data_IF_888339894048
#
_entry.id   IF_888339894048
#
_cell.length_a   1.000
_cell.length_b   1.000
_cell.length_c   1.000
_cell.angle_alpha   90.00
_cell.angle_beta   90.00
_cell.angle_gamma   90.00
#
_symmetry.space_group_name_H-M   'P 1'
#
loop_
_entity.id
_entity.type
_entity.pdbx_description
1 polymer ?
#
# COMPACT_ATOMS: atom_id res chain seq x y z
N UNK A 1 -44.90 -0.05 -70.79
CA UNK A 1 -43.94 -0.44 -71.31
C UNK A 1 -42.58 0.22 -69.90
N UNK A 2 -41.72 -0.77 -69.10
CA UNK A 2 -40.88 -0.70 -68.21
C UNK A 2 -39.77 0.65 -68.56
N UNK A 3 -39.87 1.02 -67.68
CA UNK A 3 -38.76 2.45 -67.31
C UNK A 3 -37.84 2.04 -65.73
N UNK A 4 -36.75 1.43 -65.90
CA UNK A 4 -36.07 1.55 -65.17
C UNK A 4 -35.16 2.61 -64.89
N UNK A 5 -35.37 2.74 -62.78
CA UNK A 5 -34.89 4.02 -62.27
C UNK A 5 -34.09 3.32 -61.13
N UNK A 6 -32.45 2.64 -62.22
CA UNK A 6 -31.45 2.83 -61.52
C UNK A 6 -31.18 4.16 -59.92
N UNK A 7 -31.62 3.05 -59.35
CA UNK A 7 -31.08 4.03 -57.81
C UNK A 7 -29.79 3.55 -57.16
N UNK A 8 -28.24 4.27 -57.50
CA UNK A 8 -27.45 3.89 -57.00
C UNK A 8 -27.28 4.29 -55.62
N UNK A 9 -27.58 3.03 -54.31
CA UNK A 9 -27.36 3.53 -52.96
C UNK A 9 -25.87 3.98 -52.73
N UNK A 10 -24.88 4.77 -52.16
CA UNK A 10 -24.14 5.49 -52.17
C UNK A 10 -23.85 5.11 -50.48
N UNK A 11 -23.17 3.81 -50.24
CA UNK A 11 -22.66 3.34 -48.50
C UNK A 11 -21.58 4.64 -48.83
N UNK A 12 -22.04 5.29 -47.57
CA UNK A 12 -20.78 6.58 -46.98
C UNK A 12 -20.35 5.42 -46.15
N UNK A 13 -18.84 4.67 -46.31
CA UNK A 13 -18.09 4.04 -45.41
C UNK A 13 -17.51 5.47 -44.16
N UNK A 14 -17.72 5.21 -43.18
CA UNK A 14 -17.21 6.39 -42.08
C UNK A 14 -16.33 5.68 -41.45
N UNK A 15 -14.96 5.47 -42.27
CA UNK A 15 -13.85 5.31 -41.45
C UNK A 15 -13.68 6.14 -40.10
N UNK A 16 -13.86 5.41 -38.96
CA UNK A 16 -13.47 5.95 -37.96
C UNK A 16 -11.98 5.71 -37.88
N UNK A 17 -11.14 7.00 -37.97
CA UNK A 17 -9.57 6.38 -37.27
C UNK A 17 -9.87 6.80 -35.82
N UNK A 18 -9.53 5.70 -35.01
CA UNK A 18 -9.37 5.37 -34.22
C UNK A 18 -7.91 6.27 -34.27
N UNK A 19 -7.54 7.07 -33.55
CA UNK A 19 -6.34 7.83 -33.19
C UNK A 19 -5.69 7.06 -31.80
N UNK A 20 -4.47 5.74 -32.22
CA UNK A 20 -3.80 5.62 -31.06
C UNK A 20 -3.48 7.01 -30.58
N UNK A 21 -3.61 6.81 -29.05
CA UNK A 21 -2.89 7.53 -28.12
C UNK A 21 -1.49 7.10 -27.84
N UNK A 22 -0.39 7.72 -28.51
CA UNK A 22 0.71 7.70 -28.06
C UNK A 22 0.69 8.16 -26.34
N UNK A 23 1.62 7.01 -25.85
CA UNK A 23 1.31 7.40 -24.53
C UNK A 23 2.52 7.97 -24.61
N UNK A 24 1.86 9.22 -23.80
CA UNK A 24 2.67 10.66 -24.09
C UNK A 24 3.48 10.22 -22.91
N UNK A 25 4.89 10.72 -22.81
CA UNK A 25 6.20 10.60 -21.85
C UNK A 25 5.72 10.30 -20.70
N UNK A 26 6.24 9.12 -20.44
CA UNK A 26 6.88 8.67 -18.72
C UNK A 26 7.02 9.73 -17.83
N UNK A 27 5.88 10.12 -17.04
CA UNK A 27 6.29 11.46 -16.17
C UNK A 27 7.80 11.65 -15.55
N UNK A 28 8.32 12.43 -15.32
CA UNK A 28 9.69 12.20 -14.63
C UNK A 28 8.95 12.13 -13.09
N UNK A 29 9.25 11.01 -12.22
CA UNK A 29 9.19 10.94 -10.80
C UNK A 29 9.69 11.82 -10.42
N UNK A 30 8.78 12.70 -9.08
CA UNK A 30 9.16 13.76 -8.57
C UNK A 30 10.49 13.39 -7.59
N UNK A 31 10.65 14.59 -6.91
CA UNK A 31 11.75 14.22 -6.04
C UNK A 31 11.28 14.80 -5.06
N UNK A 32 11.13 13.68 -3.90
CA UNK A 32 10.79 13.95 -2.12
C UNK A 32 11.86 14.81 -1.50
N UNK A 33 11.55 15.62 -1.09
CA UNK A 33 12.61 16.30 -0.16
C UNK A 33 12.09 15.77 1.40
N UNK A 34 12.49 15.41 2.78
CA UNK A 34 11.88 14.96 4.15
C UNK A 34 11.36 16.49 4.72
N UNK A 35 10.84 16.42 5.73
CA UNK A 35 10.18 17.99 6.41
C UNK A 35 10.35 17.74 7.67
N UNK A 36 9.75 16.30 8.10
CA UNK A 36 10.14 16.02 9.56
C UNK A 36 9.66 14.67 9.61
N UNK A 37 9.32 14.54 11.34
CA UNK A 37 9.27 13.00 11.62
C UNK A 37 7.69 13.19 12.61
N UNK A 38 7.38 12.47 12.09
CA UNK A 38 5.99 12.20 12.62
C UNK A 38 6.02 11.30 14.19
N UNK A 39 6.57 9.94 14.42
CA UNK A 39 6.62 9.96 15.41
C UNK A 39 8.00 9.98 16.62
N UNK A 40 8.12 11.03 16.96
CA UNK A 40 9.00 11.36 18.02
C UNK A 40 9.33 10.98 19.03
N UNK A 41 10.22 9.70 19.33
CA UNK A 41 9.77 8.94 20.32
C UNK A 41 9.51 9.42 21.52
N UNK A 42 10.43 10.57 22.12
CA UNK A 42 10.70 11.16 22.82
C UNK A 42 8.84 11.35 24.04
N UNK A 43 8.26 11.69 22.71
CA UNK A 43 6.36 12.42 23.11
C UNK A 43 5.93 11.21 22.84
N UNK A 44 5.85 9.96 22.27
CA UNK A 44 4.80 8.87 22.39
C UNK A 44 4.82 8.19 23.62
N UNK A 45 3.93 8.12 24.25
CA UNK A 45 3.55 7.43 25.69
C UNK A 45 3.45 5.66 25.00
N UNK A 46 3.00 5.10 24.71
CA UNK A 46 2.71 3.62 24.00
C UNK A 46 4.02 3.36 23.09
N UNK A 47 5.28 3.18 23.86
CA UNK A 47 6.54 2.94 22.87
C UNK A 47 7.01 1.34 23.79
N UNK A 48 6.16 0.28 23.03
CA UNK A 48 6.78 -0.53 24.39
C UNK A 48 8.16 -1.29 23.76
N UNK A 49 8.44 -0.78 22.32
CA UNK A 49 9.82 -1.75 21.77
C UNK A 49 10.96 -0.78 21.53
N UNK A 50 11.06 0.65 21.34
CA UNK A 50 11.45 1.49 20.79
C UNK A 50 11.44 1.90 19.10
N UNK A 51 10.38 1.36 18.62
CA UNK A 51 10.38 0.64 17.10
C UNK A 51 9.16 1.80 16.43
N UNK A 52 8.84 2.41 16.03
CA UNK A 52 8.20 2.98 14.95
C UNK A 52 8.08 2.72 13.35
N UNK A 53 7.28 1.76 12.62
CA UNK A 53 7.10 1.57 11.18
C UNK A 53 6.15 1.30 11.15
N UNK A 54 5.98 0.80 9.28
CA UNK A 54 4.90 0.44 8.47
C UNK A 54 3.85 1.40 8.75
N UNK A 55 4.18 2.81 8.28
CA UNK A 55 3.55 3.84 8.30
C UNK A 55 2.25 3.07 7.58
N UNK A 56 0.60 3.81 7.70
CA UNK A 56 -0.42 3.30 6.57
C UNK A 56 -1.46 4.56 6.60
N UNK A 57 -1.04 5.69 6.05
CA UNK A 57 -2.26 6.63 5.94
C UNK A 57 -3.51 6.53 5.47
N UNK A 58 -4.50 7.38 6.34
CA UNK A 58 -5.88 6.95 5.82
C UNK A 58 -6.76 8.47 6.09
N UNK A 59 -7.49 8.58 4.53
CA UNK A 59 -7.93 10.15 4.87
C UNK A 59 -9.20 9.55 5.77
N UNK A 60 -9.19 9.74 7.10
CA UNK A 60 -10.56 9.74 8.05
C UNK A 60 -11.81 10.83 7.72
N UNK A 61 -11.28 11.75 7.77
CA UNK A 61 -12.06 12.64 7.22
C UNK A 61 -13.29 12.95 5.59
N UNK A 62 -12.47 12.00 5.07
CA UNK A 62 -13.30 11.31 3.89
C UNK A 62 -14.48 10.92 3.52
N UNK A 63 -14.22 9.42 5.13
CA UNK A 63 -14.75 8.43 5.03
C UNK A 63 -15.56 8.51 6.43
N UNK A 64 -15.01 8.38 7.17
CA UNK A 64 -15.50 8.51 8.64
C UNK A 64 -16.58 9.42 9.49
N UNK A 65 -17.49 9.21 10.18
CA UNK A 65 -18.63 10.25 10.11
C UNK A 65 -18.55 11.18 11.16
N UNK A 66 -17.45 10.63 12.15
CA UNK A 66 -16.91 11.69 13.13
C UNK A 66 -15.55 10.90 13.21
N UNK A 67 -14.18 11.23 12.67
CA UNK A 67 -12.91 11.10 12.71
C UNK A 67 -11.87 12.10 13.59
N UNK A 68 -11.58 11.78 14.38
CA UNK A 68 -10.58 12.14 15.72
C UNK A 68 -9.72 13.50 15.19
N UNK A 69 -9.71 13.37 13.69
CA UNK A 69 -8.50 14.51 12.83
C UNK A 69 -8.92 13.75 11.26
N UNK A 70 -8.66 14.68 10.50
CA UNK A 70 -9.36 14.83 8.76
C UNK A 70 -7.81 13.27 8.58
N UNK A 71 -6.93 13.17 8.72
CA UNK A 71 -5.65 11.89 8.63
C UNK A 71 -5.17 11.57 9.85
N UNK A 72 -5.33 9.79 9.68
CA UNK A 72 -4.76 9.23 10.22
C UNK A 72 -3.49 7.98 10.12
N UNK A 73 -2.59 7.90 10.76
CA UNK A 73 -1.44 6.98 10.52
C UNK A 73 -1.52 5.91 11.42
N UNK A 74 -1.33 4.71 10.41
CA UNK A 74 -1.71 3.25 11.59
C UNK A 74 -0.12 2.78 11.50
N UNK A 75 0.25 2.23 12.45
CA UNK A 75 1.74 2.05 12.48
C UNK A 75 2.36 0.71 13.32
N UNK A 76 2.90 0.20 13.47
CA UNK A 76 3.19 -0.71 14.57
C UNK A 76 4.70 -1.80 14.41
N UNK A 77 5.53 -1.99 15.85
CA UNK A 77 6.48 -2.40 15.73
C UNK A 77 6.98 -3.92 15.13
N UNK A 78 7.69 -4.38 14.83
CA UNK A 78 7.96 -5.95 14.29
C UNK A 78 8.13 -6.98 15.33
N UNK A 79 9.41 -5.57 16.56
CA UNK A 79 9.43 -6.40 17.94
C UNK A 79 8.12 -6.83 19.13
N UNK A 80 8.56 -7.84 19.83
CA UNK A 80 7.60 -8.18 20.40
C UNK A 80 7.18 -7.20 21.89
N UNK A 81 5.90 -7.14 22.30
CA UNK A 81 4.51 -7.60 21.93
C UNK A 81 3.97 -6.96 20.60
N UNK A 82 4.57 -6.18 20.02
CA UNK A 82 4.45 -5.68 18.54
C UNK A 82 2.71 -4.70 19.52
N UNK A 83 1.76 -4.64 18.21
CA UNK A 83 0.71 -3.72 18.52
C UNK A 83 0.21 -2.70 17.32
N UNK A 84 -0.60 -2.58 17.31
CA UNK A 84 -1.45 -1.75 16.04
C UNK A 84 -1.32 -0.19 17.01
N UNK A 85 -0.82 0.68 16.79
CA UNK A 85 -0.93 1.82 17.09
C UNK A 85 -1.65 3.17 16.07
N UNK A 86 -2.24 3.71 16.82
CA UNK A 86 -2.72 4.99 16.09
C UNK A 86 -1.77 7.04 16.36
N UNK A 87 -1.70 7.49 15.43
CA UNK A 87 -1.58 8.92 15.39
C UNK A 87 -2.70 9.62 14.56
N UNK A 88 -2.91 10.87 14.81
CA UNK A 88 -3.71 11.32 14.16
C UNK A 88 -3.94 12.77 13.47
N UNK A 89 -4.24 13.76 12.95
CA UNK A 89 -4.03 14.97 12.55
C UNK A 89 -4.80 15.44 11.53
N UNK A 90 -5.49 16.72 11.70
CA UNK A 90 -6.04 17.58 10.75
C UNK A 90 -5.08 17.97 9.29
N UNK A 91 -4.21 17.79 9.58
CA UNK A 91 -3.11 17.74 8.30
C UNK A 91 -2.02 16.82 8.12
N UNK A 92 -1.58 16.77 6.60
CA UNK A 92 -1.07 15.40 6.93
C UNK A 92 0.80 16.02 6.97
N UNK A 93 0.90 17.75 7.10
CA UNK A 93 1.68 18.14 7.84
C UNK A 93 2.13 17.92 9.50
N UNK A 94 1.13 17.45 9.94
CA UNK A 94 0.91 17.55 11.29
C UNK A 94 0.43 18.67 11.98
N UNK A 95 0.41 19.31 13.47
CA UNK A 95 0.98 18.06 14.55
C UNK A 95 0.32 17.20 14.39
N UNK A 96 1.50 16.11 14.50
CA UNK A 96 0.41 14.79 15.07
C UNK A 96 0.20 14.46 16.47
N UNK A 97 -1.07 13.75 16.70
CA UNK A 97 -1.37 13.68 17.87
C UNK A 97 -1.75 11.86 18.03
N UNK A 98 -1.24 11.56 19.15
CA UNK A 98 -0.82 9.70 19.77
C UNK A 98 -2.58 9.49 19.91
N UNK A 99 -3.07 8.59 19.83
CA UNK A 99 -4.35 8.27 20.24
C UNK A 99 -4.32 7.25 21.57
N UNK A 100 -4.83 8.19 22.55
CA UNK A 100 -4.35 7.63 23.82
C UNK A 100 -4.25 6.28 24.57
N UNK A 101 -5.49 5.25 23.45
CA UNK A 101 -5.63 3.73 23.82
C UNK A 101 -5.26 3.03 23.17
N UNK A 102 -3.72 3.83 22.62
CA UNK A 102 -2.90 2.46 21.39
C UNK A 102 -2.73 1.54 22.83
N UNK A 103 -1.96 0.24 22.17
CA UNK A 103 -2.30 -0.16 21.02
C UNK A 103 -3.81 -0.71 20.76
N UNK A 104 -4.39 -0.09 19.47
CA UNK A 104 -5.77 -0.29 18.91
C UNK A 104 -5.95 -2.03 18.73
N UNK A 105 -4.79 -2.45 17.95
CA UNK A 105 -4.90 -4.15 17.67
C UNK A 105 -3.79 -4.69 18.62
N UNK A 106 -3.59 -5.38 19.86
CA UNK A 106 -2.94 -6.21 20.25
C UNK A 106 -2.55 -7.41 19.82
N UNK A 107 -1.68 -8.18 20.15
CA UNK A 107 -0.87 -9.05 19.84
C UNK A 107 -1.78 -10.32 19.82
N UNK A 108 -2.49 -10.03 20.78
CA UNK A 108 -3.85 -11.00 21.67
C UNK A 108 -5.47 -10.47 21.08
N UNK A 109 -5.98 -11.58 20.75
CA UNK A 109 -7.38 -11.16 20.34
C UNK A 109 -8.20 -12.44 20.65
N UNK A 110 -8.98 -12.11 21.51
CA UNK A 110 -9.81 -13.05 22.16
C UNK A 110 -10.80 -14.42 21.46
N UNK A 111 -9.92 -15.55 21.27
CA UNK A 111 -10.59 -16.37 20.36
C UNK A 111 -10.78 -16.25 18.68
N UNK A 112 -9.39 -15.54 18.56
CA UNK A 112 -9.11 -15.24 17.49
C UNK A 112 -7.63 -15.91 17.09
N UNK A 113 -6.59 -15.06 17.96
CA UNK A 113 -5.38 -15.46 17.86
C UNK A 113 -4.47 -15.30 19.13
N UNK A 114 -3.68 -15.52 19.23
CA UNK A 114 -2.43 -14.94 19.68
C UNK A 114 -1.14 -15.51 19.46
N UNK A 115 -0.37 -14.35 19.30
CA UNK A 115 0.97 -13.77 17.74
C UNK A 115 2.04 -13.56 19.05
N UNK A 116 3.26 -13.62 18.53
CA UNK A 116 4.48 -13.19 19.39
C UNK A 116 4.09 -11.54 19.28
N UNK A 117 4.36 -10.63 17.70
CA UNK A 117 3.31 -10.15 17.43
C UNK A 117 2.52 -9.37 16.30
N UNK A 118 1.77 -8.47 16.31
CA UNK A 118 1.04 -7.92 14.92
C UNK A 118 1.47 -7.02 14.64
N UNK A 119 1.92 -6.22 13.04
CA UNK A 119 2.08 -5.46 12.62
C UNK A 119 2.10 -5.36 11.27
N UNK A 120 2.58 -4.55 10.46
CA UNK A 120 2.15 -4.12 9.25
C UNK A 120 1.19 -3.32 8.62
N UNK A 121 0.35 -2.96 9.60
CA UNK A 121 -0.63 -2.38 9.46
C UNK A 121 -0.85 -1.90 7.63
N UNK A 122 -2.11 -1.85 6.91
CA UNK A 122 -3.13 -1.70 5.93
C UNK A 122 -4.25 -1.08 5.53
N UNK A 123 -4.43 0.57 6.43
CA UNK A 123 -6.13 1.04 6.10
C UNK A 123 -6.52 1.43 4.77
N UNK A 124 -7.31 0.79 4.36
CA UNK A 124 -7.94 0.95 3.40
C UNK A 124 -9.77 1.08 3.25
N UNK A 125 -10.60 1.67 2.63
CA UNK A 125 -12.05 1.53 2.84
C UNK A 125 -12.08 0.89 1.68
N UNK A 126 -13.50 0.03 2.11
CA UNK A 126 -14.14 -0.85 1.31
C UNK A 126 -15.57 -0.08 0.99
N UNK A 127 -15.84 0.24 0.03
CA UNK A 127 -16.75 0.73 -1.29
C UNK A 127 -17.80 0.07 -0.69
N UNK A 128 -17.99 -1.11 -0.95
CA UNK A 128 -19.23 -1.84 -1.13
C UNK A 128 -19.46 -2.24 0.84
N UNK A 129 -18.48 -2.29 1.58
CA UNK A 129 -18.73 -2.62 2.96
C UNK A 129 -19.38 -1.19 3.68
N UNK A 130 -18.75 0.05 2.92
CA UNK A 130 -19.33 1.52 3.26
C UNK A 130 -18.49 1.35 5.14
N UNK A 131 -17.11 0.41 5.04
CA UNK A 131 -16.21 0.51 6.32
C UNK A 131 -14.80 0.88 5.94
N UNK A 132 -14.23 0.88 7.43
CA UNK A 132 -12.86 0.58 6.49
C UNK A 132 -11.81 -0.29 7.43
N UNK A 133 -11.25 -0.94 6.26
CA UNK A 133 -10.42 -2.68 6.92
C UNK A 133 -8.96 -2.03 7.18
N UNK A 134 -8.80 -2.95 7.92
CA UNK A 134 -7.30 -2.85 8.38
C UNK A 134 -6.66 -4.04 8.17
N UNK A 135 -5.55 -4.56 7.55
CA UNK A 135 -5.13 -5.69 6.97
C UNK A 135 -3.73 -5.72 7.82
N UNK A 136 -3.47 -6.53 8.39
CA UNK A 136 -2.12 -7.01 8.79
C UNK A 136 -1.96 -8.50 9.47
N UNK A 137 -0.17 -8.58 9.35
CA UNK A 137 0.12 -9.70 10.10
C UNK A 137 0.36 -10.23 11.51
N UNK A 138 0.35 -11.62 11.36
CA UNK A 138 1.31 -11.84 13.17
C UNK A 138 2.37 -12.36 13.03
N UNK A 139 2.89 -13.76 13.28
CA UNK A 139 3.86 -14.53 13.24
C UNK A 139 4.67 -14.71 11.67
N UNK A 140 4.17 -13.51 10.49
CA UNK A 140 4.81 -13.20 9.29
C UNK A 140 3.98 -14.29 8.72
N UNK A 141 3.61 -15.68 8.86
CA UNK A 141 2.80 -16.57 7.94
C UNK A 141 1.59 -16.21 7.87
N UNK A 142 0.73 -14.95 8.19
CA UNK A 142 -1.16 -15.00 7.65
C UNK A 142 -0.65 -13.03 7.68
N UNK A 143 -1.38 -13.30 6.69
CA UNK A 143 -2.30 -11.44 6.94
C UNK A 143 -3.41 -11.91 7.12
N UNK A 144 -3.72 -10.95 8.05
CA UNK A 144 -5.51 -11.32 9.14
C UNK A 144 -6.04 -9.40 8.33
N UNK A 145 -7.39 -9.51 8.44
CA UNK A 145 -8.19 -8.31 8.04
C UNK A 145 -9.01 -8.32 9.45
N UNK A 146 -9.43 -7.01 9.60
CA UNK A 146 -10.65 -5.92 10.71
C UNK A 146 -11.23 -4.98 10.20
N UNK A 147 -12.34 -4.89 10.47
CA UNK A 147 -12.94 -3.59 9.86
C UNK A 147 -13.38 -3.14 11.01
N UNK A 148 -13.87 -1.72 10.79
CA UNK A 148 -14.54 -0.56 11.74
C UNK A 148 -15.15 0.12 10.61
N UNK A 149 -16.17 0.90 11.51
CA UNK A 149 -16.61 2.48 11.19
C UNK A 149 -16.53 3.54 11.85
N UNK A 150 -15.55 3.55 12.57
CA UNK A 150 -14.71 4.90 12.95
C UNK A 150 -13.45 4.93 13.24
N UNK A 151 -12.54 3.77 12.57
CA UNK A 151 -10.90 3.59 12.23
C UNK A 151 -10.42 3.35 13.85
N UNK A 152 -11.17 2.95 15.34
CA UNK A 152 -10.69 2.62 16.38
C UNK A 152 -11.10 1.50 17.00
N UNK A 153 -12.22 0.94 17.14
CA UNK A 153 -13.07 -0.31 17.01
C UNK A 153 -13.27 -1.03 16.17
N UNK A 154 -12.59 -1.54 16.21
CA UNK A 154 -12.28 -3.40 15.14
C UNK A 154 -13.18 -4.39 15.73
N UNK A 155 -13.69 -4.88 14.32
CA UNK A 155 -14.59 -6.31 14.44
C UNK A 155 -13.27 -7.40 13.66
N UNK A 156 -12.89 -8.44 14.39
CA UNK A 156 -12.12 -9.01 13.31
C UNK A 156 -12.78 -9.78 12.45
N UNK A 157 -12.31 -9.89 11.56
CA UNK A 157 -12.54 -10.29 9.97
C UNK A 157 -12.46 -11.96 9.54
N UNK A 158 -10.77 -11.80 10.05
CA UNK A 158 -10.36 -13.54 9.19
C UNK A 158 -9.08 -13.11 8.84
N UNK A 159 -8.75 -13.68 8.01
CA UNK A 159 -7.48 -14.60 7.56
C UNK A 159 -7.82 -14.22 5.70
N UNK A 160 -6.88 -13.28 5.57
CA UNK A 160 -6.71 -12.32 4.12
C UNK A 160 -6.00 -13.60 2.92
N UNK A 161 -4.44 -13.44 3.41
CA UNK A 161 -3.36 -14.57 2.70
C UNK A 161 -3.01 -15.39 3.90
N UNK A 162 -2.60 -16.48 3.46
CA UNK A 162 -1.74 -17.34 3.87
C UNK A 162 -0.27 -17.73 3.56
N UNK A 163 1.04 -18.63 3.92
CA UNK A 163 1.76 -19.17 2.62
C UNK A 163 1.36 -19.82 2.11
N UNK A 164 0.47 -21.01 2.85
CA UNK A 164 -0.49 -21.94 1.89
C UNK A 164 -0.67 -21.77 0.93
N UNK A 165 -1.01 -20.00 0.70
CA UNK A 165 -2.04 -19.99 -0.42
C UNK A 165 -0.59 -19.22 -1.63
N UNK A 166 0.49 -19.14 -1.28
CA UNK A 166 1.45 -18.79 -2.32
C UNK A 166 1.69 -19.80 -2.46
N UNK A 167 1.65 -21.36 -2.35
CA UNK A 167 1.98 -22.44 -2.66
C UNK A 167 3.11 -23.22 -1.67
N UNK A 168 3.81 -24.03 -1.87
CA UNK A 168 4.89 -24.89 -1.21
C UNK A 168 5.84 -24.38 -0.44
N UNK A 169 6.77 -23.51 -1.65
CA UNK A 169 7.86 -22.44 -1.83
C UNK A 169 7.88 -21.35 -0.92
N UNK A 170 6.41 -20.82 -0.38
CA UNK A 170 6.52 -19.59 0.09
C UNK A 170 6.02 -20.02 1.90
N UNK A 171 7.64 -19.39 2.45
CA UNK A 171 7.16 -19.47 3.70
C UNK A 171 6.73 -18.40 4.18
N UNK A 172 6.50 -17.01 4.10
CA UNK A 172 5.80 -15.81 4.89
C UNK A 172 4.74 -15.14 4.08
N UNK A 173 3.96 -14.57 4.18
CA UNK A 173 3.18 -13.75 3.54
C UNK A 173 2.32 -12.66 4.46
N UNK A 174 3.15 -11.65 4.73
CA UNK A 174 3.44 -10.59 5.50
C UNK A 174 3.15 -9.16 4.59
N UNK A 175 2.99 -7.76 5.22
CA UNK A 175 3.53 -6.56 4.51
C UNK A 175 2.33 -6.27 3.30
N UNK A 176 0.99 -6.93 3.59
CA UNK A 176 0.26 -6.52 2.74
C UNK A 176 -0.19 -4.90 2.57
N UNK A 177 -0.42 -4.17 1.16
CA UNK A 177 -1.44 -3.05 1.10
C UNK A 177 -1.99 -3.27 0.15
N UNK A 178 -3.06 -3.15 0.40
CA UNK A 178 -5.00 -3.06 -0.48
C UNK A 178 -5.43 -1.63 -0.30
N UNK A 179 -5.28 -1.58 -1.88
CA UNK A 179 -6.02 -0.61 -3.02
C UNK A 179 -6.98 -1.44 -4.54
N UNK A 180 -8.25 -0.27 -4.77
CA UNK A 180 -8.91 -0.89 -5.88
C UNK A 180 -8.14 -0.83 -7.09
N UNK A 181 -8.84 -2.30 -7.44
CA UNK A 181 -8.14 -2.44 -8.52
C UNK A 181 -8.29 -1.59 -9.66
N UNK A 182 -7.10 -1.30 -10.61
CA UNK A 182 -6.90 -0.17 -11.12
C UNK A 182 -7.39 -0.58 -12.67
N UNK A 183 -7.48 -2.18 -12.95
CA UNK A 183 -8.07 -2.32 -14.46
C UNK A 183 -10.26 -2.68 -13.99
N UNK A 184 -10.62 -1.63 -14.58
CA UNK A 184 -12.37 -1.69 -14.88
C UNK A 184 -12.58 -2.91 -15.34
N UNK A 185 -12.00 -3.30 -16.60
CA UNK A 185 -12.65 -4.41 -16.49
C UNK A 185 -12.00 -6.15 -16.08
N UNK A 186 -11.13 -5.83 -15.03
CA UNK A 186 -11.27 -7.03 -14.04
C UNK A 186 -12.46 -7.21 -13.28
N UNK A 187 -12.70 -8.37 -13.20
CA UNK A 187 -13.56 -9.01 -12.45
C UNK A 187 -13.43 -8.48 -10.70
N UNK A 188 -12.12 -8.73 -10.48
CA UNK A 188 -11.62 -8.10 -8.67
C UNK A 188 -11.86 -6.80 -8.84
N UNK A 189 -12.22 -6.04 -7.85
CA UNK A 189 -12.60 -5.00 -7.33
C UNK A 189 -11.79 -4.43 -6.18
N UNK A 190 -10.34 -5.27 -5.82
CA UNK A 190 -9.21 -4.65 -4.64
C UNK A 190 -8.60 -5.90 -5.25
N UNK A 191 -6.92 -5.08 -5.04
CA UNK A 191 -5.65 -5.38 -5.30
C UNK A 191 -5.14 -5.73 -4.24
N UNK A 192 -4.04 -6.37 -4.05
CA UNK A 192 -2.92 -6.49 -2.77
C UNK A 192 -1.49 -7.09 -2.95
N UNK A 193 -0.84 -5.67 -3.21
CA UNK A 193 0.31 -6.74 -2.76
C UNK A 193 1.24 -6.78 -1.48
N UNK A 194 1.81 -7.62 -1.59
CA UNK A 194 2.09 -8.29 0.00
C UNK A 194 3.44 -9.05 0.12
N UNK A 195 4.06 -8.87 0.66
CA UNK A 195 5.88 -9.72 0.70
C UNK A 195 5.69 -11.07 0.98
N UNK A 196 5.85 -12.10 -0.12
CA UNK A 196 6.60 -13.22 0.36
C UNK A 196 7.52 -13.53 0.56
N UNK A 197 7.97 -14.41 1.68
CA UNK A 197 9.87 -14.99 1.83
C UNK A 197 9.39 -16.01 1.50
N UNK A 198 10.50 -16.83 0.56
CA UNK A 198 10.44 -18.05 0.00
C UNK A 198 11.73 -18.99 0.55
N UNK A 199 11.51 -20.21 0.14
CA UNK A 199 12.73 -21.60 0.56
C UNK A 199 14.23 -20.87 0.98
N UNK A 200 14.51 -20.11 -0.33
CA UNK A 200 15.62 -19.45 -0.91
C UNK A 200 15.98 -18.33 0.05
N UNK A 201 15.02 -17.97 0.63
CA UNK A 201 15.04 -16.86 1.50
C UNK A 201 15.18 -15.77 1.18
N UNK A 202 14.24 -15.53 0.03
CA UNK A 202 14.16 -14.08 -0.85
C UNK A 202 13.32 -13.76 -0.54
N UNK A 203 12.59 -12.72 -0.06
CA UNK A 203 11.68 -11.72 0.18
C UNK A 203 11.29 -11.33 -1.22
N UNK A 204 10.20 -11.10 -1.84
CA UNK A 204 9.79 -11.08 -3.32
C UNK A 204 8.31 -10.30 -3.24
N UNK A 205 8.27 -9.26 -3.76
CA UNK A 205 6.63 -8.91 -4.12
C UNK A 205 5.61 -9.89 -4.48
N UNK A 206 4.15 -9.79 -4.20
CA UNK A 206 3.49 -10.83 -4.75
C UNK A 206 2.07 -9.94 -5.13
N UNK A 207 1.42 -10.50 -5.62
CA UNK A 207 -0.43 -10.32 -5.39
C UNK A 207 -1.14 -10.73 -4.92
N UNK A 208 -2.49 -10.57 -4.67
CA UNK A 208 -3.61 -11.68 -4.23
C UNK A 208 -4.89 -10.05 -4.86
N UNK A 209 -5.63 -10.87 -5.25
CA UNK A 209 -7.00 -10.11 -6.15
C UNK A 209 -8.78 -10.74 -5.08
N UNK A 210 -9.55 -9.44 -4.68
CA UNK A 210 -10.68 -9.82 -4.20
C UNK A 210 -11.43 -9.46 -5.12
N UNK A 211 -12.86 -9.87 -4.94
CA UNK A 211 -14.07 -9.02 -5.28
C UNK A 211 -14.77 -8.18 -4.06
N UNK A 212 -14.23 -8.09 -2.94
CA UNK A 212 -15.06 -8.16 -1.68
C UNK A 212 -14.26 -7.32 -0.89
N UNK A 213 -13.07 -7.75 -0.84
CA UNK A 213 -11.69 -7.17 0.05
C UNK A 213 -11.26 -8.27 1.36
N UNK A 214 -11.68 -9.21 1.17
CA UNK A 214 -12.18 -9.99 2.41
C UNK A 214 -11.45 -11.67 2.04
N UNK A 215 -11.99 -12.35 0.62
CA UNK A 215 -11.35 -13.12 0.17
C UNK A 215 -10.53 -13.26 -1.11
N UNK A 216 -9.09 -13.87 -0.72
CA UNK A 216 -8.44 -13.25 -1.86
C UNK A 216 -8.39 -14.42 -2.82
N UNK A 217 -7.84 -14.19 -4.02
CA UNK A 217 -7.23 -15.02 -4.52
C UNK A 217 -5.71 -15.00 -4.88
N UNK A 218 -5.09 -15.97 -4.36
CA UNK A 218 -3.29 -15.41 -4.57
C UNK A 218 -2.52 -15.30 -6.06
N UNK A 219 -1.86 -14.91 -7.00
CA UNK A 219 -1.44 -14.71 -7.89
C UNK A 219 -0.15 -15.90 -8.10
N UNK A 220 0.22 -17.23 -8.73
CA UNK A 220 1.02 -18.00 -8.87
C UNK A 220 2.57 -17.40 -8.35
N UNK A 221 2.53 -16.37 -9.13
CA UNK A 221 3.97 -15.72 -9.52
C UNK A 221 4.28 -14.68 -8.99
N UNK A 222 5.45 -13.91 -8.09
CA UNK A 222 5.95 -12.77 -7.71
C UNK A 222 6.33 -11.97 -8.69
N UNK A 223 5.71 -10.61 -8.25
CA UNK A 223 5.77 -9.48 -9.50
C UNK A 223 6.77 -8.70 -9.65
N UNK A 224 8.03 -9.04 -8.24
CA UNK A 224 9.03 -8.38 -7.92
C UNK A 224 10.24 -8.99 -7.26
N UNK A 225 10.78 -9.79 -8.39
CA UNK A 225 12.51 -10.53 -7.67
C UNK A 225 13.53 -9.00 -7.47
N UNK A 226 14.15 -8.97 -6.28
CA UNK A 226 15.17 -8.04 -6.27
C UNK A 226 16.23 -8.36 -7.28
N UNK A 227 16.84 -6.86 -7.85
CA UNK A 227 17.85 -7.07 -8.49
C UNK A 227 18.77 -6.53 -7.76
N UNK A 228 20.15 -6.45 -7.75
CA UNK A 228 21.63 -6.00 -7.25
C UNK A 228 21.86 -4.97 -6.80
N UNK A 229 21.10 -3.71 -7.48
CA UNK A 229 20.67 -2.21 -7.01
C UNK A 229 20.42 -2.78 -5.87
N UNK A 230 18.90 -3.06 -5.74
CA UNK A 230 17.96 -3.30 -4.25
C UNK A 230 18.13 -4.07 -3.45
N UNK A 231 19.34 -4.82 -3.86
CA UNK A 231 20.12 -5.91 -3.03
C UNK A 231 19.40 -7.37 -2.84
N UNK A 232 19.20 -8.18 -1.72
CA UNK A 232 18.73 -9.36 -1.46
C UNK A 232 17.30 -9.57 -1.28
N UNK A 233 16.57 -8.25 -0.76
CA UNK A 233 15.04 -8.20 -0.27
C UNK A 233 14.47 -7.36 -0.80
N UNK A 234 13.46 -7.55 -1.42
CA UNK A 234 12.33 -6.04 -0.95
C UNK A 234 11.07 -6.59 -0.48
N UNK A 235 10.40 -5.71 -0.17
CA UNK A 235 8.95 -5.75 0.71
C UNK A 235 8.59 -3.95 0.41
N UNK A 236 7.19 -4.67 1.39
CA UNK A 236 6.86 -2.87 1.68
C UNK A 236 5.83 -2.34 0.75
N UNK A 237 5.35 -3.13 -0.31
CA UNK A 237 5.31 -2.70 -1.78
C UNK A 237 3.61 -1.85 -2.24
N UNK A 238 3.93 -0.55 -2.36
CA UNK A 238 2.63 0.15 -2.48
C UNK A 238 2.09 0.94 -3.65
N UNK A 239 0.91 0.79 -4.22
CA UNK A 239 0.33 0.81 -5.47
C UNK A 239 0.33 2.58 -5.42
N UNK A 240 0.63 2.84 -6.61
CA UNK A 240 0.87 4.55 -6.76
C UNK A 240 0.38 5.15 -7.79
N UNK A 241 -0.36 6.31 -8.90
CA UNK A 241 -0.35 7.09 -9.64
C UNK A 241 0.44 8.31 -9.91
N UNK A 242 1.47 8.82 -10.63
CA UNK A 242 1.60 9.72 -11.07
C UNK A 242 1.80 10.21 -12.51
N UNK A 243 1.23 11.15 -12.53
CA UNK A 243 0.79 12.13 -14.21
C UNK A 243 0.43 11.03 -14.75
N UNK A 244 -1.00 10.21 -14.96
CA UNK A 244 -1.22 9.53 -15.31
C UNK A 244 -0.61 7.80 -15.57
N UNK A 245 0.73 7.49 -15.03
CA UNK A 245 1.21 6.54 -15.15
C UNK A 245 1.49 5.82 -13.55
N UNK A 246 0.90 4.34 -13.73
CA UNK A 246 0.49 3.31 -12.20
C UNK A 246 2.26 3.12 -12.37
N UNK A 247 3.12 3.36 -10.96
CA UNK A 247 3.60 2.74 -10.28
C UNK A 247 3.63 1.73 -9.19
N UNK A 248 4.49 0.70 -8.79
CA UNK A 248 4.83 -0.29 -7.87
C UNK A 248 5.95 0.58 -7.01
N UNK A 249 5.71 1.05 -5.96
CA UNK A 249 6.42 1.90 -4.68
C UNK A 249 6.66 0.92 -3.60
N UNK A 250 7.92 0.57 -3.40
CA UNK A 250 8.87 -0.48 -2.44
C UNK A 250 10.33 -0.18 -2.08
N UNK A 251 10.84 -0.91 -0.79
CA UNK A 251 12.13 -0.87 -0.39
C UNK A 251 12.93 -2.02 -0.42
N UNK A 252 13.75 -1.78 -1.05
CA UNK A 252 15.38 -3.03 -1.08
C UNK A 252 16.01 -2.85 0.22
N UNK A 253 16.28 -3.95 0.59
CA UNK A 253 17.20 -4.03 1.90
C UNK A 253 18.57 -3.31 1.25
N UNK A 254 18.78 -2.57 0.23
CA UNK A 254 19.80 -1.79 -0.11
C UNK A 254 19.64 -0.43 0.90
N UNK A 255 18.30 -0.29 1.58
CA UNK A 255 18.44 0.95 2.37
C UNK A 255 17.29 2.04 1.56
N UNK A 256 17.40 2.11 0.43
CA UNK A 256 16.55 3.29 -0.80
C UNK A 256 14.84 2.51 -0.92
N UNK A 257 14.17 3.36 -1.17
CA UNK A 257 13.08 3.32 -1.76
C UNK A 257 12.94 3.95 -3.18
N UNK A 258 12.25 2.40 -4.20
CA UNK A 258 11.87 2.17 -5.65
C UNK A 258 10.78 2.13 -5.70
N UNK A 259 10.98 2.80 -7.47
CA UNK A 259 9.77 2.83 -8.23
C UNK A 259 9.60 1.69 -9.52
N UNK A 260 8.71 0.95 -10.06
CA UNK A 260 9.01 0.32 -11.25
C UNK A 260 7.70 0.76 -11.58
N UNK A 261 7.60 1.05 -12.82
CA UNK A 261 6.21 1.33 -13.68
C UNK A 261 5.45 0.08 -13.41
N UNK A 262 3.95 -0.04 -13.34
CA UNK A 262 3.15 -1.74 -14.02
C UNK A 262 1.64 -1.06 -14.58
N UNK A 263 1.94 -2.11 -14.93
CA UNK A 263 0.55 -2.01 -16.46
C UNK A 263 -0.77 -2.25 -15.22
N UNK A 264 -1.86 -1.96 -16.20
CA UNK A 264 -2.86 -2.28 -15.46
C UNK A 264 -3.85 -3.47 -14.54
N UNK A 265 -3.57 -4.37 -15.76
CA UNK A 265 -3.40 -5.90 -15.48
C UNK A 265 -2.27 -5.92 -14.32
N UNK A 266 -1.70 -5.77 -13.43
CA UNK A 266 -0.97 -5.93 -12.16
C UNK A 266 0.11 -6.67 -12.84
N UNK A 267 0.65 -6.64 -13.70
CA UNK A 267 1.42 -8.03 -14.22
C UNK A 267 2.61 -7.48 -15.07
N UNK A 268 2.43 -6.59 -16.00
CA UNK A 268 3.82 -6.21 -16.33
C UNK A 268 4.66 -4.67 -16.03
N UNK A 269 5.65 -5.48 -14.45
CA UNK A 269 6.49 -4.64 -13.83
C UNK A 269 7.60 -4.09 -14.58
N UNK A 270 7.50 -2.69 -14.89
CA UNK A 270 9.01 -2.18 -15.48
C UNK A 270 10.50 -2.31 -14.80
N UNK A 271 11.30 -1.48 -15.42
CA UNK A 271 12.44 -1.66 -14.66
C UNK A 271 12.81 -0.70 -13.66
N UNK A 272 13.84 -1.30 -12.49
CA UNK A 272 13.72 -0.83 -11.39
C UNK A 272 13.94 0.91 -11.67
N UNK A 273 13.81 1.81 -10.85
CA UNK A 273 14.23 3.21 -10.43
C UNK A 273 14.21 3.95 -9.06
N UNK A 274 15.47 4.16 -8.52
CA UNK A 274 15.48 5.08 -7.08
C UNK A 274 14.10 6.08 -7.34
N UNK A 275 13.19 5.81 -5.96
CA UNK A 275 12.18 6.92 -5.85
C UNK A 275 12.89 8.07 -5.24
N UNK A 276 13.37 7.34 -3.75
CA UNK A 276 13.58 8.04 -2.41
C UNK A 276 15.15 7.47 -1.70
N UNK A 277 15.89 8.53 -1.42
CA UNK A 277 16.94 7.54 -0.79
C UNK A 277 17.89 8.67 0.25
N UNK A 278 18.37 8.31 1.28
CA UNK A 278 18.69 9.36 2.42
C UNK A 278 19.88 9.41 3.13
N UNK A 279 20.23 10.01 4.06
CA UNK A 279 21.46 9.44 4.84
C UNK A 279 21.45 7.88 5.71
N UNK A 280 20.05 8.09 5.82
CA UNK A 280 19.57 6.44 6.72
C UNK A 280 18.79 5.99 6.05
N UNK A 281 19.02 4.24 6.29
CA UNK A 281 17.68 3.53 5.85
C UNK A 281 16.39 4.13 5.61
N UNK A 282 15.53 4.07 4.38
CA UNK A 282 14.40 4.24 4.21
C UNK A 282 13.19 3.19 4.12
N UNK A 283 12.12 3.15 4.00
CA UNK A 283 11.53 1.66 4.40
C UNK A 283 9.97 2.11 4.36
N UNK A 284 9.33 0.69 3.59
CA UNK A 284 7.82 1.11 3.82
C UNK A 284 7.19 2.25 3.51
N UNK A 285 7.49 2.76 1.98
CA UNK A 285 7.05 3.65 1.74
C UNK A 285 5.48 3.56 1.38
N UNK A 286 4.26 4.91 2.22
CA UNK A 286 3.11 4.68 2.01
C UNK A 286 2.78 6.16 1.22
N UNK A 287 2.62 6.61 -0.09
CA UNK A 287 2.07 7.69 -0.45
C UNK A 287 0.84 8.39 -0.86
N UNK A 288 0.83 9.48 -0.35
CA UNK A 288 -0.80 10.23 -0.23
C UNK A 288 -0.32 11.50 -1.06
N UNK A 289 -1.27 11.63 -2.01
CA UNK A 289 -1.38 13.03 -2.69
C UNK A 289 -2.68 13.66 -2.14
N UNK A 290 -2.98 14.99 -2.01
CA UNK A 290 -4.26 15.66 -1.07
C UNK A 290 -4.12 17.00 -2.41
N UNK A 291 -5.19 18.05 -1.97
CA UNK A 291 -4.54 19.71 -2.76
C UNK A 291 -3.83 20.11 -2.39
N UNK A 292 -3.48 19.96 -0.93
CA UNK A 292 -2.05 20.24 -0.75
C UNK A 292 -0.53 19.65 -1.17
N UNK A 293 -0.26 19.01 -1.94
CA UNK A 293 0.59 18.38 -2.43
C UNK A 293 0.57 16.51 -2.17
N UNK A 294 2.10 16.61 -3.13
CA UNK A 294 2.24 14.92 -2.77
C UNK A 294 2.76 14.51 -1.57
N UNK A 295 2.75 13.40 -0.63
CA UNK A 295 3.38 13.04 0.64
C UNK A 295 3.90 11.77 0.36
N UNK A 296 5.49 11.81 0.99
CA UNK A 296 5.55 10.24 1.17
C UNK A 296 5.96 9.77 2.62
N UNK A 297 5.33 9.39 3.30
CA UNK A 297 5.69 8.64 4.86
C UNK A 297 5.94 7.48 4.47
N UNK A 298 7.34 7.13 5.40
CA UNK A 298 8.06 6.04 5.39
C UNK A 298 9.08 6.18 6.73
N UNK A 299 9.34 4.74 6.86
CA UNK A 299 10.25 4.36 8.12
C UNK A 299 12.23 5.27 7.62
N UNK A 300 12.43 5.91 9.02
CA UNK A 300 13.58 6.72 8.66
C UNK A 300 14.61 6.12 9.67
N UNK A 301 15.44 5.36 9.48
CA UNK A 301 16.58 4.63 10.53
C UNK A 301 16.88 3.22 10.58
N UNK A 302 17.70 2.58 11.15
CA UNK A 302 17.76 1.28 11.23
C UNK A 302 16.56 0.50 11.36
N UNK A 303 16.69 -0.83 10.54
CA UNK A 303 15.79 -2.08 10.64
C UNK A 303 15.82 -2.28 12.43
N UNK A 304 14.46 -2.68 12.79
CA UNK A 304 13.79 -2.54 13.63
C UNK A 304 14.01 -1.68 15.12
N UNK A 305 14.60 -0.72 14.84
CA UNK A 305 14.68 0.99 15.69
C UNK A 305 14.13 2.04 14.87
N UNK A 306 13.71 2.15 13.51
CA UNK A 306 13.71 3.05 13.05
C UNK A 306 12.44 4.20 13.75
N UNK A 307 11.90 5.41 12.96
CA UNK A 307 10.97 6.39 13.68
C UNK A 307 9.90 6.33 11.86
N UNK A 308 9.10 7.04 12.15
CA UNK A 308 8.12 7.36 10.87
C UNK A 308 8.37 8.63 10.77
N UNK A 309 9.09 9.09 9.12
CA UNK A 309 9.63 10.43 8.72
C UNK A 309 8.45 10.85 7.67
N UNK A 310 8.47 11.58 7.47
CA UNK A 310 7.51 12.18 5.94
C UNK A 310 8.17 13.11 4.95
N UNK A 311 8.08 12.65 3.61
CA UNK A 311 8.90 13.93 2.57
C UNK A 311 7.65 14.86 1.76
N UNK A 312 7.65 15.84 0.85
CA UNK A 312 6.94 15.98 0.35
C UNK A 312 7.74 16.39 -1.11
N UNK A 313 7.10 16.14 -2.39
CA UNK A 313 6.76 16.38 -3.68
C UNK A 313 7.14 17.74 -4.12
N UNK A 314 8.39 18.40 -4.31
CA UNK A 314 7.95 20.02 -5.36
C UNK A 314 9.72 20.39 -5.65
N UNK A 315 10.25 21.68 -5.81
CA UNK A 315 10.91 22.04 -5.78
C UNK A 315 11.92 22.53 -4.14
N UNK A 316 13.14 22.59 -4.38
CA UNK A 316 13.49 22.34 -2.69
C UNK A 316 13.07 23.78 -2.02
N UNK A 317 12.51 23.82 -0.99
CA UNK A 317 12.73 25.05 -0.13
C UNK A 317 13.28 25.30 0.39
#
# INVERSE_FOLDING_TARGET
MHSHLLRLLGAAILATLLVAQTATAQGTLPRFYRKGTVTVKANLKYNPTNEFIFPSVFHAGQYLDNPLGEWYIYYAPHENPGGISLVYSDSLEGPWKEYSNNPIIANKWDSHYSVPHVSSPDASWNEEAGLMFLYFHGDNTVTRWAETSDGVNFRYGGVAVSNAMGGSNVTESSYARVFPHPNSASKYKYAMFYMGNEKDNIRRIRLAESTDGRKWVVDPDYLIDPSDDEGQQVSGANYWTWNGQAYIVYHGDSGKIYARTIDSTLRDVGAATVLYASDKRVAAPDIVTDDGGTYLFFEYGPRLGATIAWAKAGATS
#
